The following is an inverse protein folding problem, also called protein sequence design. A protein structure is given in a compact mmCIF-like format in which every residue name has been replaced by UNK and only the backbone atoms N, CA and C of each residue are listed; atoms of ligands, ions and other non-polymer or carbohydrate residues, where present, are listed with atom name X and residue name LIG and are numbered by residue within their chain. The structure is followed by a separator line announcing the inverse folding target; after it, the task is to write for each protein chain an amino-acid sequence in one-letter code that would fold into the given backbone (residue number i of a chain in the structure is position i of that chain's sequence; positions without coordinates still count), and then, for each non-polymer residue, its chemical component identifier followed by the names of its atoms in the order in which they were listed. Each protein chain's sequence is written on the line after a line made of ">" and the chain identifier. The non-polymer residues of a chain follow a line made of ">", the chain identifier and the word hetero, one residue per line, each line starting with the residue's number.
data_IF_962536569991
#
_entry.id   IF_962536569991
#
_cell.length_a   1.000
_cell.length_b   1.000
_cell.length_c   1.000
_cell.angle_alpha   90.00
_cell.angle_beta   90.00
_cell.angle_gamma   90.00
#
_symmetry.space_group_name_H-M   'P 1'
#
loop_
_entity.id
_entity.type
_entity.pdbx_description
1 polymer ?
#
# COMPACT_ATOMS: atom_id res chain seq x y z
N UNK A 1 44.77 9.82 24.23
CA UNK A 1 43.17 10.52 24.72
C UNK A 1 42.80 11.27 23.56
N UNK A 2 43.63 11.55 22.19
CA UNK A 2 43.26 12.03 20.71
C UNK A 2 42.72 11.23 20.02
N UNK A 3 42.99 9.77 19.73
CA UNK A 3 42.03 8.56 19.08
C UNK A 3 41.24 8.58 18.94
N UNK A 4 40.26 8.19 20.36
CA UNK A 4 38.62 8.11 19.99
C UNK A 4 37.72 9.31 20.20
N UNK A 5 38.31 10.77 20.11
CA UNK A 5 37.79 11.56 19.40
C UNK A 5 38.30 11.55 17.97
N UNK A 6 38.79 11.26 17.04
CA UNK A 6 38.68 10.76 15.62
C UNK A 6 37.71 10.36 15.26
N UNK A 7 37.86 8.86 15.82
CA UNK A 7 36.51 7.92 15.41
C UNK A 7 35.52 8.61 15.82
N UNK A 8 34.82 8.96 16.99
CA UNK A 8 33.62 9.97 17.41
C UNK A 8 33.27 10.91 16.10
N UNK A 9 34.21 11.77 15.63
CA UNK A 9 33.85 12.60 14.66
C UNK A 9 34.09 11.99 13.51
N UNK A 10 34.52 10.93 13.00
CA UNK A 10 34.22 9.73 11.93
C UNK A 10 33.19 9.68 11.53
N UNK A 11 32.38 9.07 13.02
CA UNK A 11 30.96 8.47 13.37
C UNK A 11 30.07 9.57 13.16
N UNK A 12 30.26 10.34 13.78
CA UNK A 12 29.30 12.36 13.23
C UNK A 12 29.91 12.66 12.02
N UNK A 13 30.49 12.28 11.28
CA UNK A 13 30.64 12.78 9.74
C UNK A 13 29.96 11.60 8.43
N UNK A 14 29.64 10.26 9.08
CA UNK A 14 29.24 9.74 8.66
C UNK A 14 27.89 9.64 9.34
N UNK A 15 27.28 10.71 9.94
CA UNK A 15 25.54 11.02 10.28
C UNK A 15 25.23 11.50 8.73
N UNK A 16 24.34 10.92 7.91
CA UNK A 16 23.24 11.51 7.70
C UNK A 16 22.54 10.95 6.37
N UNK A 17 22.11 9.57 6.45
CA UNK A 17 21.27 9.08 5.31
C UNK A 17 20.73 8.15 6.39
N UNK A 18 20.39 8.50 7.95
CA UNK A 18 19.19 7.63 8.41
C UNK A 18 17.80 7.92 7.96
N UNK A 19 17.00 7.08 8.09
CA UNK A 19 15.53 7.25 7.95
C UNK A 19 14.77 6.30 8.29
N UNK A 20 14.05 6.74 9.76
CA UNK A 20 13.15 6.27 10.20
C UNK A 20 11.87 6.19 9.37
N UNK A 21 11.75 4.53 9.49
CA UNK A 21 10.01 4.36 8.74
C UNK A 21 9.09 4.29 9.40
N UNK A 22 7.80 4.51 9.26
CA UNK A 22 6.90 4.31 10.44
C UNK A 22 5.67 3.92 9.65
N UNK A 23 4.90 2.47 9.83
CA UNK A 23 3.56 1.59 9.19
C UNK A 23 3.01 0.84 9.80
N UNK A 24 2.01 0.90 9.73
CA UNK A 24 0.90 0.06 9.80
C UNK A 24 1.01 -0.82 9.85
N UNK A 25 1.14 -1.83 11.10
CA UNK A 25 1.00 -3.76 11.28
C UNK A 25 0.18 -4.35 10.22
N UNK A 26 0.07 -4.29 8.50
CA UNK A 26 -0.93 -4.82 8.03
C UNK A 26 -0.08 -5.45 6.77
N UNK A 27 -1.05 -6.32 6.21
CA UNK A 27 -0.32 -6.98 5.12
C UNK A 27 -1.16 -5.84 3.97
N UNK A 28 -1.46 -4.90 3.55
CA UNK A 28 -2.01 -3.61 2.93
C UNK A 28 -1.36 -3.36 1.87
N UNK A 29 -1.17 -2.66 0.71
CA UNK A 29 -0.87 -2.23 0.00
C UNK A 29 0.28 -0.56 0.85
N UNK A 30 0.04 0.32 1.45
CA UNK A 30 0.92 1.18 1.47
C UNK A 30 1.87 0.37 2.91
N UNK A 31 1.98 -0.67 3.28
CA UNK A 31 2.93 -1.49 4.39
C UNK A 31 3.81 -1.82 3.18
N UNK A 32 3.41 -2.68 2.25
CA UNK A 32 4.07 -3.27 1.19
C UNK A 32 4.88 -2.17 0.17
N UNK A 33 4.49 -0.96 -0.23
CA UNK A 33 4.88 -0.09 -0.83
C UNK A 33 5.83 0.37 0.12
N UNK A 34 5.82 1.02 1.28
CA UNK A 34 6.77 1.51 2.45
C UNK A 34 8.22 0.33 2.68
N UNK A 35 7.63 -1.48 2.72
CA UNK A 35 8.76 -2.04 2.83
C UNK A 35 10.02 -1.79 1.54
N UNK A 36 8.62 -1.91 0.43
CA UNK A 36 9.49 -2.45 -1.10
C UNK A 36 10.66 -0.75 -0.65
N UNK A 37 10.07 0.57 -0.49
CA UNK A 37 10.91 1.98 -0.51
C UNK A 37 12.23 1.50 0.80
N UNK A 38 11.62 0.94 1.51
CA UNK A 38 12.92 0.49 2.79
C UNK A 38 13.58 0.09 1.91
N UNK A 39 13.82 -1.18 1.56
CA UNK A 39 14.42 -1.93 0.85
C UNK A 39 15.13 -1.57 -0.67
N UNK A 40 14.68 -0.03 -1.13
CA UNK A 40 15.32 0.33 -2.35
C UNK A 40 16.17 1.67 -2.09
N UNK A 41 15.72 1.75 -0.69
CA UNK A 41 16.62 3.03 -0.08
C UNK A 41 17.89 2.50 0.69
N UNK A 42 17.67 1.20 1.25
CA UNK A 42 18.99 0.47 1.55
C UNK A 42 19.92 -0.16 0.83
N UNK A 43 19.71 -0.32 -0.38
CA UNK A 43 20.36 -0.47 -1.80
C UNK A 43 20.89 0.36 -2.16
N UNK A 44 20.67 1.67 -1.67
CA UNK A 44 21.67 3.26 -1.67
C UNK A 44 21.99 3.92 -0.75
N UNK A 45 22.46 2.84 0.09
CA UNK A 45 23.20 2.76 1.48
C UNK A 45 22.86 3.77 2.42
N UNK A 46 21.64 3.90 2.46
CA UNK A 46 20.61 4.54 3.31
C UNK A 46 20.46 3.69 4.66
N UNK A 47 20.38 4.18 6.07
CA UNK A 47 20.57 3.06 7.12
C UNK A 47 18.75 3.52 7.42
N UNK A 48 18.13 2.61 7.15
CA UNK A 48 16.62 2.29 7.21
C UNK A 48 15.97 1.90 8.50
N UNK A 49 15.51 2.12 9.54
CA UNK A 49 14.80 1.37 10.49
C UNK A 49 13.28 1.46 10.40
N UNK A 50 12.75 -0.05 10.45
CA UNK A 50 11.29 0.39 10.08
C UNK A 50 10.85 0.26 11.48
N UNK A 51 9.53 0.75 11.71
CA UNK A 51 8.64 1.05 13.27
C UNK A 51 7.62 -0.02 12.44
N UNK A 52 6.98 -0.83 12.83
CA UNK A 52 5.62 -1.44 12.34
C UNK A 52 4.63 -1.80 13.31
N UNK A 53 4.78 -2.23 14.59
CA UNK A 53 4.23 -2.92 15.52
C UNK A 53 3.88 -1.48 17.23
N UNK A 54 3.04 -1.62 17.38
CA UNK A 54 3.00 -0.58 18.59
C UNK A 54 4.23 -0.75 19.72
N UNK A 55 4.58 -1.71 19.95
CA UNK A 55 6.04 -1.53 21.10
C UNK A 55 7.16 -0.34 19.81
N UNK A 56 7.41 -0.97 19.17
CA UNK A 56 8.11 -0.38 18.13
C UNK A 56 7.96 1.35 17.47
N UNK A 57 6.65 1.37 17.76
CA UNK A 57 5.99 2.88 17.45
C UNK A 57 6.40 3.53 18.72
N UNK A 58 6.11 2.80 19.77
CA UNK A 58 6.44 3.79 21.41
C UNK A 58 8.07 4.22 21.45
N UNK A 59 9.00 2.79 21.38
CA UNK A 59 10.21 3.06 21.16
C UNK A 59 11.10 4.01 20.11
N UNK A 60 10.30 3.88 19.07
CA UNK A 60 10.32 5.20 17.36
C UNK A 60 10.25 6.50 18.33
N UNK A 61 8.73 6.55 18.12
CA UNK A 61 8.40 7.81 19.63
C UNK A 61 9.47 8.58 20.33
N UNK A 62 9.86 7.99 21.01
CA UNK A 62 10.81 8.30 22.25
C UNK A 62 12.10 8.76 21.63
N UNK A 63 13.19 7.20 21.23
CA UNK A 63 14.32 7.60 20.71
C UNK A 63 14.72 8.02 18.86
N UNK A 64 13.14 8.01 18.23
CA UNK A 64 13.58 8.75 17.11
C UNK A 64 14.09 10.17 16.43
N UNK A 65 13.01 10.79 17.49
CA UNK A 65 13.09 12.12 17.51
C UNK A 65 14.66 12.97 18.00
N UNK A 66 15.50 11.94 17.93
CA UNK A 66 16.85 12.15 18.62
C UNK A 66 18.41 11.86 18.17
N UNK A 67 17.86 10.93 16.94
CA UNK A 67 18.99 9.86 16.25
C UNK A 67 18.67 9.86 15.12
N UNK A 68 17.75 10.45 14.46
CA UNK A 68 18.11 10.37 12.86
C UNK A 68 17.14 11.16 11.91
N UNK A 69 17.87 11.78 11.25
CA UNK A 69 17.20 13.23 10.09
C UNK A 69 16.37 12.74 9.61
N UNK A 70 15.60 11.97 9.41
CA UNK A 70 14.67 12.01 8.39
C UNK A 70 13.68 10.89 8.89
N UNK A 71 12.28 11.35 9.10
CA UNK A 71 11.10 10.33 9.68
C UNK A 71 10.48 10.63 8.46
N UNK A 72 9.94 9.28 7.70
CA UNK A 72 8.86 9.47 6.82
C UNK A 72 7.41 8.26 7.59
N UNK A 73 6.74 9.03 7.44
CA UNK A 73 5.55 8.10 7.94
C UNK A 73 4.31 7.73 7.00
N UNK A 74 3.85 6.35 7.05
CA UNK A 74 2.18 6.52 6.67
C UNK A 74 1.08 6.70 7.84
N UNK A 75 1.49 6.73 9.49
CA UNK A 75 0.83 6.98 9.94
C UNK A 75 0.96 8.33 10.60
N UNK A 76 -0.69 9.25 11.12
CA UNK A 76 -1.10 10.47 11.42
C UNK A 76 -0.32 11.05 12.78
N UNK A 77 1.10 10.18 13.17
CA UNK A 77 1.49 10.86 14.18
C UNK A 77 2.44 12.07 13.92
N UNK A 78 2.51 13.36 14.79
CA UNK A 78 2.75 14.88 14.75
C UNK A 78 4.21 14.31 15.50
N UNK A 79 5.44 13.65 14.61
CA UNK A 79 6.37 13.67 15.40
C UNK A 79 7.00 15.13 15.59
N UNK A 80 7.36 15.58 17.38
CA UNK A 80 7.96 16.19 17.69
C UNK A 80 9.49 16.38 17.33
N UNK A 81 9.75 16.90 15.91
CA UNK A 81 10.85 16.41 16.02
C UNK A 81 11.92 17.60 15.01
N UNK A 82 12.90 17.73 15.47
CA UNK A 82 14.09 18.60 14.39
C UNK A 82 15.12 18.42 13.32
N UNK A 83 14.83 17.24 13.03
CA UNK A 83 14.80 17.15 11.38
C UNK A 83 13.94 17.12 10.34
N UNK A 84 13.96 16.16 9.62
CA UNK A 84 12.49 16.43 8.41
C UNK A 84 11.63 15.39 8.69
N UNK A 85 10.60 15.76 8.50
CA UNK A 85 8.94 14.80 8.60
C UNK A 85 8.13 14.69 7.19
N UNK A 86 8.51 13.83 7.01
CA UNK A 86 7.73 13.36 5.47
C UNK A 86 6.22 12.33 5.52
N UNK A 87 5.49 12.55 5.28
CA UNK A 87 3.85 12.06 5.73
C UNK A 87 3.53 11.94 4.75
N UNK A 88 3.51 10.53 4.26
CA UNK A 88 2.70 9.55 2.53
C UNK A 88 1.19 9.19 3.47
N UNK A 89 0.61 9.99 2.48
CA UNK A 89 -0.97 9.85 2.89
C UNK A 89 -1.75 8.85 1.71
N UNK A 90 -1.81 7.52 1.88
CA UNK A 90 -2.20 6.25 0.63
C UNK A 90 -3.84 6.52 0.36
N UNK A 91 -4.94 6.69 1.61
CA UNK A 91 -6.38 6.66 1.63
C UNK A 91 -6.76 8.28 1.96
N UNK A 92 -8.13 7.95 1.57
CA UNK A 92 -9.33 9.42 2.15
C UNK A 92 -9.20 9.23 3.69
N UNK A 93 -8.36 9.58 4.47
CA UNK A 93 -8.22 9.17 6.00
C UNK A 93 -9.89 9.92 6.49
N UNK A 94 -10.32 10.92 5.76
CA UNK A 94 -11.80 11.18 6.40
C UNK A 94 -13.17 10.57 6.21
N UNK A 95 -12.76 9.52 5.88
CA UNK A 95 -13.52 8.14 5.71
C UNK A 95 -13.36 7.25 6.23
N UNK A 96 -12.25 7.01 6.69
CA UNK A 96 -11.56 5.73 7.75
C UNK A 96 -12.06 5.93 8.72
N UNK A 97 -12.60 5.15 9.73
CA UNK A 97 -13.67 5.37 10.87
C UNK A 97 -12.61 4.91 12.25
N UNK A 98 -11.02 4.90 12.16
CA UNK A 98 -10.08 4.47 13.26
C UNK A 98 -9.79 5.26 14.02
N UNK A 99 -9.33 5.40 15.07
CA UNK A 99 -9.81 6.87 16.04
C UNK A 99 -8.15 7.52 15.51
N UNK A 100 -7.25 6.72 14.82
CA UNK A 100 -5.99 7.64 14.09
C UNK A 100 -6.30 8.70 13.26
N UNK A 101 -7.10 8.44 12.38
CA UNK A 101 -7.42 9.50 11.39
C UNK A 101 -7.79 10.72 11.69
N UNK A 102 -8.00 11.60 13.04
CA UNK A 102 -8.45 12.49 13.53
C UNK A 102 -6.97 12.71 13.87
N UNK A 103 -5.89 12.55 13.52
CA UNK A 103 -4.51 13.15 13.98
C UNK A 103 -4.20 13.58 12.51
N UNK A 104 -4.89 13.22 11.67
CA UNK A 104 -4.15 13.61 10.09
C UNK A 104 -4.30 15.07 10.22
N UNK A 105 -5.10 16.01 10.39
CA UNK A 105 -4.96 17.48 9.88
C UNK A 105 -3.66 18.22 10.75
N UNK A 106 -3.15 17.43 12.36
CA UNK A 106 -2.34 17.94 13.02
C UNK A 106 -0.98 17.61 12.58
N UNK A 107 -0.98 16.26 11.75
CA UNK A 107 0.54 15.28 11.19
C UNK A 107 0.53 16.54 9.75
N UNK A 108 -0.46 16.84 9.30
CA UNK A 108 -0.57 17.33 7.85
C UNK A 108 0.56 18.76 8.24
N UNK A 109 0.39 19.81 9.05
CA UNK A 109 0.41 20.46 9.51
C UNK A 109 2.11 20.76 10.38
N UNK A 110 2.33 19.50 10.78
CA UNK A 110 3.76 19.26 11.39
C UNK A 110 4.55 18.89 10.59
N UNK A 111 4.27 18.32 9.36
CA UNK A 111 4.90 17.67 8.22
C UNK A 111 5.45 18.76 7.17
N UNK A 112 6.71 18.21 7.04
CA UNK A 112 7.57 19.01 6.16
C UNK A 112 7.28 18.91 4.87
N UNK A 113 7.02 17.65 4.73
CA UNK A 113 6.65 17.05 3.46
C UNK A 113 5.46 16.38 3.38
N UNK A 114 4.43 16.78 2.82
CA UNK A 114 2.89 15.59 2.88
C UNK A 114 3.16 14.85 0.82
N UNK A 115 3.07 13.59 0.85
CA UNK A 115 3.03 12.65 -0.07
C UNK A 115 1.84 12.08 -0.58
N UNK A 116 1.54 11.99 -1.60
CA UNK A 116 0.01 11.22 -1.88
C UNK A 116 0.61 10.23 -3.41
N UNK A 117 0.09 9.58 -3.26
CA UNK A 117 0.42 8.29 -4.65
C UNK A 117 -0.23 9.29 -5.48
N UNK A 118 -1.56 9.94 -5.95
CA UNK A 118 -2.15 10.26 -6.79
C UNK A 118 -2.82 11.69 -6.90
N UNK A 119 -2.61 12.91 -7.81
CA UNK A 119 -3.89 13.74 -8.18
C UNK A 119 -4.36 13.68 -7.81
N UNK A 120 -5.48 12.43 -8.01
CA UNK A 120 -6.92 12.36 -7.55
C UNK A 120 -7.05 12.67 -5.92
N UNK A 121 -6.12 11.58 -5.12
CA UNK A 121 -6.48 11.98 -4.03
C UNK A 121 -5.33 13.17 -3.07
N UNK A 122 -4.67 13.59 -4.25
CA UNK A 122 -4.41 15.50 -3.41
C UNK A 122 -5.62 15.63 -3.83
N UNK A 123 -6.54 16.05 -5.07
CA UNK A 123 -7.73 17.08 -5.23
C UNK A 123 -8.75 16.16 -4.10
N UNK A 124 -8.94 15.04 -3.62
CA UNK A 124 -10.27 14.50 -3.22
C UNK A 124 -9.81 15.28 -1.51
N UNK A 125 -8.93 14.84 -0.96
CA UNK A 125 -8.11 15.59 0.49
C UNK A 125 -7.95 17.40 0.35
N UNK A 126 -8.31 17.72 -0.42
CA UNK A 126 -7.92 19.23 -0.81
C UNK A 126 -6.18 20.00 -0.43
N UNK A 127 -5.34 18.86 -0.59
CA UNK A 127 -4.31 18.72 -0.12
C UNK A 127 -3.26 19.55 -1.17
N UNK A 128 -3.60 20.81 -1.11
CA UNK A 128 -2.69 21.85 -2.10
C UNK A 128 -1.00 21.83 -2.38
N UNK A 129 -0.79 21.98 -1.03
CA UNK A 129 0.89 21.76 -1.11
C UNK A 129 1.38 20.52 -0.99
N UNK A 130 0.62 19.20 -1.44
CA UNK A 130 1.12 17.53 -1.32
C UNK A 130 1.93 17.64 -2.52
N UNK A 131 3.35 16.88 -2.64
CA UNK A 131 3.55 16.18 -3.37
C UNK A 131 2.84 14.73 -4.18
N UNK A 132 2.61 14.93 -5.38
CA UNK A 132 2.38 13.50 -5.69
C UNK A 132 3.79 12.83 -6.15
N UNK A 133 3.46 11.43 -5.32
CA UNK A 133 4.56 10.68 -5.25
C UNK A 133 3.80 9.28 -6.54
N UNK A 134 3.95 8.68 -7.28
CA UNK A 134 2.86 7.50 -7.72
C UNK A 134 3.50 6.37 -6.47
N UNK A 135 2.64 5.43 -6.64
CA UNK A 135 3.13 3.79 -5.61
C UNK A 135 4.00 3.51 -7.18
N UNK A 136 5.36 3.08 -6.62
CA UNK A 136 6.40 2.00 -7.14
C UNK A 136 5.83 1.00 -7.28
N UNK A 137 5.89 0.43 -8.19
CA UNK A 137 5.78 -1.77 -8.28
C UNK A 137 7.38 -2.19 -8.35
N UNK A 138 7.88 -3.28 -8.06
CA UNK A 138 8.69 -3.56 -8.35
C UNK A 138 8.44 -4.47 -8.94
N UNK A 139 9.44 -4.61 -10.44
CA UNK A 139 9.57 -4.97 -11.21
C UNK A 139 9.03 -6.62 -11.26
N UNK A 140 8.69 -7.66 -11.55
CA UNK A 140 9.43 -8.80 -11.70
C UNK A 140 10.61 -8.99 -12.20
N UNK A 141 10.96 -9.90 -11.36
CA UNK A 141 12.43 -10.68 -12.18
C UNK A 141 12.23 -10.69 -13.44
N UNK A 142 12.68 -10.54 -14.27
CA UNK A 142 12.44 -11.30 -15.95
C UNK A 142 11.96 -12.53 -15.92
N UNK A 143 11.02 -12.85 -16.30
CA UNK A 143 10.03 -13.89 -16.75
C UNK A 143 9.53 -13.65 -17.64
N UNK A 144 10.14 -14.00 -18.79
CA UNK A 144 9.71 -13.89 -20.13
C UNK A 144 8.55 -15.00 -19.88
N UNK A 145 7.19 -14.58 -20.08
CA UNK A 145 6.39 -15.45 -19.87
C UNK A 145 5.72 -15.50 -21.77
N UNK A 146 5.63 -16.58 -22.43
CA UNK A 146 5.07 -16.95 -23.61
C UNK A 146 3.33 -16.76 -23.11
N UNK A 147 2.66 -16.02 -23.37
CA UNK A 147 1.65 -15.72 -23.39
C UNK A 147 0.61 -16.33 -24.47
N UNK A 148 -0.17 -16.77 -24.65
CA UNK A 148 -1.65 -17.03 -25.47
C UNK A 148 -2.55 -16.89 -24.94
N UNK A 149 -3.31 -16.01 -24.88
CA UNK A 149 -4.71 -15.81 -25.07
C UNK A 149 -5.29 -17.10 -25.06
N UNK A 150 -6.27 -17.63 -24.35
CA UNK A 150 -7.12 -18.37 -24.56
C UNK A 150 -8.29 -17.76 -25.45
N UNK A 151 -8.79 -17.66 -26.77
CA UNK A 151 -9.69 -16.50 -26.91
C UNK A 151 -11.13 -17.00 -26.95
N UNK A 152 -11.09 -18.71 -27.02
CA UNK A 152 -12.57 -19.25 -26.88
C UNK A 152 -13.06 -19.57 -25.42
N UNK A 153 -12.46 -19.08 -24.30
CA UNK A 153 -12.58 -19.37 -22.65
C UNK A 153 -11.72 -18.91 -21.72
N UNK A 154 -11.51 -17.26 -22.39
CA UNK A 154 -10.76 -16.06 -21.27
C UNK A 154 -10.97 -16.32 -20.22
N UNK A 155 -9.62 -15.84 -19.12
CA UNK A 155 -9.53 -16.40 -17.96
C UNK A 155 -9.47 -14.97 -17.22
N UNK A 156 -10.53 -14.02 -16.80
CA UNK A 156 -10.72 -12.63 -15.96
C UNK A 156 -10.16 -12.79 -14.77
N UNK A 157 -9.81 -12.21 -14.10
CA UNK A 157 -9.35 -12.18 -12.55
C UNK A 157 -9.75 -10.69 -12.29
N UNK A 158 -9.94 -10.71 -10.63
CA UNK A 158 -9.89 -9.75 -9.62
C UNK A 158 -9.46 -9.82 -8.23
N UNK A 159 -8.81 -9.50 -7.85
CA UNK A 159 -7.92 -8.90 -7.12
C UNK A 159 -8.82 -8.26 -5.64
N UNK A 160 -9.23 -8.20 -5.09
CA UNK A 160 -9.92 -7.48 -3.99
C UNK A 160 -10.00 -7.52 -2.35
N UNK A 161 -9.91 -6.77 -1.39
CA UNK A 161 -10.55 -6.78 0.07
C UNK A 161 -11.76 -7.18 0.37
N UNK A 162 -12.51 -7.78 0.70
CA UNK A 162 -13.79 -8.15 1.21
C UNK A 162 -14.10 -7.42 2.71
N UNK A 163 -13.03 -6.43 2.84
CA UNK A 163 -13.65 -5.38 3.93
C UNK A 163 -14.33 -4.34 3.60
N UNK A 164 -14.42 -4.21 1.99
CA UNK A 164 -15.00 -2.87 1.49
C UNK A 164 -15.60 -3.04 0.40
N UNK A 165 -16.99 -2.62 0.81
CA UNK A 165 -17.98 -3.31 -0.06
C UNK A 165 -18.06 -2.33 -0.91
N UNK A 166 -17.59 -1.11 -1.53
CA UNK A 166 -17.23 -0.23 -2.50
C UNK A 166 -16.23 -0.84 -3.28
N UNK A 167 -15.45 -1.77 -2.65
CA UNK A 167 -14.62 -2.56 -3.57
C UNK A 167 -15.52 -3.76 -4.17
N UNK A 168 -15.72 -4.43 -3.30
CA UNK A 168 -16.06 -5.82 -3.69
C UNK A 168 -17.22 -5.86 -4.35
N UNK A 169 -17.95 -4.39 -4.49
CA UNK A 169 -18.94 -4.54 -5.21
C UNK A 169 -19.13 -4.38 -6.69
N UNK A 170 -17.85 -4.40 -7.12
CA UNK A 170 -16.81 -4.60 -8.21
C UNK A 170 -17.17 -5.71 -9.11
N UNK A 171 -17.10 -6.75 -8.10
CA UNK A 171 -17.35 -8.32 -8.34
C UNK A 171 -18.44 -8.58 -9.32
N UNK A 172 -19.60 -8.36 -8.63
CA UNK A 172 -20.82 -8.37 -8.89
C UNK A 172 -21.14 -7.54 -10.36
N UNK A 173 -20.32 -6.37 -10.21
CA UNK A 173 -20.96 -5.88 -11.60
C UNK A 173 -19.67 -6.41 -12.48
N UNK A 174 -18.77 -7.08 -12.87
CA UNK A 174 -17.88 -7.87 -13.92
C UNK A 174 -18.76 -8.74 -13.75
N UNK A 175 -19.64 -10.19 -13.09
CA UNK A 175 -19.43 -11.04 -13.08
C UNK A 175 -21.02 -10.72 -14.14
N UNK A 176 -21.43 -9.95 -13.66
CA UNK A 176 -22.97 -9.49 -14.63
C UNK A 176 -22.20 -9.20 -16.56
N UNK A 177 -21.54 -8.69 -16.34
CA UNK A 177 -20.95 -7.70 -17.16
C UNK A 177 -20.41 -9.07 -18.46
N UNK A 178 -19.61 -10.05 -17.49
CA UNK A 178 -18.93 -11.12 -18.33
C UNK A 178 -20.15 -12.08 -18.57
N UNK A 179 -21.07 -12.22 -17.67
CA UNK A 179 -22.34 -13.37 -18.32
C UNK A 179 -23.19 -12.46 -19.69
N UNK A 180 -23.30 -11.38 -19.68
CA UNK A 180 -23.19 -10.57 -20.85
C UNK A 180 -22.82 -11.09 -22.08
N UNK A 181 -21.37 -10.56 -22.19
CA UNK A 181 -20.69 -10.55 -23.05
C UNK A 181 -19.41 -11.35 -23.62
N UNK A 182 -19.28 -12.10 -22.24
CA UNK A 182 -18.81 -13.04 -22.69
C UNK A 182 -18.65 -14.23 -22.08
N UNK A 183 -20.01 -15.10 -22.16
CA UNK A 183 -20.71 -16.08 -21.28
C UNK A 183 -19.75 -17.30 -21.12
N UNK A 184 -18.80 -17.98 -21.55
CA UNK A 184 -17.97 -18.57 -21.79
C UNK A 184 -16.11 -18.22 -20.89
N UNK A 185 -16.06 -16.96 -20.88
CA UNK A 185 -15.29 -16.77 -19.71
C UNK A 185 -15.55 -17.42 -18.41
N UNK A 186 -13.86 -17.59 -17.79
CA UNK A 186 -13.80 -17.86 -16.49
C UNK A 186 -13.13 -16.85 -16.01
N UNK A 187 -14.40 -16.18 -14.50
CA UNK A 187 -13.89 -15.39 -13.68
C UNK A 187 -13.32 -15.91 -12.36
N UNK A 188 -11.90 -15.60 -11.94
CA UNK A 188 -10.91 -15.91 -11.06
C UNK A 188 -11.27 -14.75 -10.25
N UNK A 189 -11.12 -14.73 -8.88
CA UNK A 189 -11.37 -13.77 -7.81
C UNK A 189 -10.54 -14.47 -6.65
N UNK A 190 -10.05 -13.55 -6.41
CA UNK A 190 -8.87 -13.08 -4.76
C UNK A 190 -9.13 -12.43 -4.75
N UNK A 191 -8.77 -12.93 -2.75
CA UNK A 191 -9.01 -11.96 -1.46
C UNK A 191 -9.98 -12.49 -0.57
N UNK A 192 -9.66 -11.80 0.82
CA UNK A 192 -10.25 -12.31 1.85
C UNK A 192 -10.81 -10.88 2.46
N UNK A 193 -11.23 -11.43 3.46
CA UNK A 193 -12.44 -10.13 3.96
C UNK A 193 -13.71 -10.61 4.93
N UNK A 194 -14.54 -10.35 5.91
CA UNK A 194 -15.50 -10.23 6.14
C UNK A 194 -16.81 -10.94 5.55
N UNK A 195 -16.81 -10.11 4.03
CA UNK A 195 -18.04 -9.79 2.96
C UNK A 195 -17.66 -11.36 2.10
N UNK A 196 -16.80 -12.04 2.37
CA UNK A 196 -16.40 -13.02 1.23
C UNK A 196 -17.70 -14.15 0.98
N UNK A 197 -18.41 -14.27 1.57
CA UNK A 197 -19.37 -15.25 1.35
C UNK A 197 -20.46 -14.82 1.17
N UNK A 198 -21.19 -13.48 1.14
CA UNK A 198 -21.76 -12.82 0.79
C UNK A 198 -21.38 -12.51 -0.74
N UNK A 199 -20.84 -12.46 -1.32
CA UNK A 199 -20.15 -12.41 -2.54
C UNK A 199 -19.81 -13.07 -3.37
N UNK A 200 -19.54 -14.85 -2.83
CA UNK A 200 -19.72 -16.08 -3.42
C UNK A 200 -21.28 -16.44 -3.76
N UNK A 201 -22.35 -16.14 -2.82
CA UNK A 201 -23.47 -16.28 -3.04
C UNK A 201 -24.15 -15.39 -4.48
N UNK A 202 -23.77 -14.24 -4.02
CA UNK A 202 -24.65 -13.30 -5.36
C UNK A 202 -23.48 -13.57 -6.62
N UNK A 203 -22.51 -13.90 -6.81
CA UNK A 203 -21.77 -14.28 -7.99
C UNK A 203 -22.31 -15.95 -8.40
N UNK A 204 -22.99 -16.88 -7.49
CA UNK A 204 -23.33 -18.05 -7.64
C UNK A 204 -24.98 -17.54 -8.47
N UNK A 205 -25.71 -16.72 -8.07
CA UNK A 205 -26.63 -16.61 -8.65
C UNK A 205 -26.65 -15.74 -9.86
N UNK A 206 -25.87 -15.55 -10.51
CA UNK A 206 -25.63 -14.75 -11.81
C UNK A 206 -25.48 -16.05 -12.90
N UNK A 207 -24.77 -17.17 -12.30
CA UNK A 207 -24.76 -18.66 -13.16
C UNK A 207 -23.47 -18.40 -14.07
N UNK A 208 -22.42 -17.85 -13.57
CA UNK A 208 -21.10 -18.06 -14.57
C UNK A 208 -20.07 -18.92 -14.03
N UNK A 209 -19.60 -19.37 -14.74
CA UNK A 209 -18.24 -20.04 -14.44
C UNK A 209 -17.08 -19.52 -13.56
N UNK A 210 -17.57 -18.94 -12.12
CA UNK A 210 -16.71 -18.47 -11.13
C UNK A 210 -15.97 -19.40 -9.66
N UNK A 211 -14.24 -18.85 -9.95
CA UNK A 211 -13.58 -19.38 -8.62
C UNK A 211 -13.36 -19.23 -7.82
N UNK A 212 -13.43 -18.48 -6.43
CA UNK A 212 -13.11 -18.08 -5.46
C UNK A 212 -11.77 -18.36 -4.87
N UNK A 213 -10.75 -17.81 -5.20
CA UNK A 213 -9.66 -18.50 -4.91
C UNK A 213 -8.46 -18.52 -3.01
N UNK A 214 -9.67 -17.38 -2.43
CA UNK A 214 -8.95 -16.90 -0.76
C UNK A 214 -8.09 -16.37 -1.21
N UNK A 215 -7.19 -15.96 0.17
CA UNK A 215 -6.18 -15.18 -0.12
C UNK A 215 -4.97 -15.82 -0.94
N UNK A 216 -4.38 -15.35 -1.79
CA UNK A 216 -3.36 -15.79 -2.91
C UNK A 216 -1.91 -15.23 -3.02
N UNK A 217 -1.17 -15.35 -3.32
CA UNK A 217 -0.16 -14.70 -3.73
C UNK A 217 -0.07 -14.21 -5.02
N UNK A 218 0.24 -12.79 -5.30
CA UNK A 218 0.10 -12.13 -6.47
C UNK A 218 0.67 -12.62 -7.66
N UNK A 219 1.74 -13.15 -7.70
CA UNK A 219 2.37 -13.95 -9.29
C UNK A 219 1.62 -15.44 -9.32
N UNK A 220 0.77 -16.47 -8.24
CA UNK A 220 0.24 -17.35 -8.40
C UNK A 220 -1.61 -16.84 -8.77
N UNK A 221 -1.64 -15.43 -8.98
CA UNK A 221 -2.74 -14.99 -9.40
C UNK A 221 -2.80 -14.65 -10.60
N UNK A 222 -1.67 -13.90 -10.62
CA UNK A 222 -1.63 -13.24 -12.08
C UNK A 222 -0.97 -14.01 -13.36
N UNK A 223 -0.51 -15.13 -13.05
CA UNK A 223 -0.22 -16.37 -13.99
C UNK A 223 -1.32 -16.95 -14.42
N UNK A 224 -2.77 -17.13 -13.83
CA UNK A 224 -3.71 -17.84 -13.86
C UNK A 224 -4.60 -16.86 -15.43
N UNK A 225 -3.91 -15.24 -15.28
CA UNK A 225 -5.11 -14.57 -15.68
C UNK A 225 -4.55 -14.58 -17.40
N UNK A 226 -5.90 -13.94 -18.00
CA UNK A 226 -5.87 -13.76 -19.18
C UNK A 226 -5.62 -12.08 -19.17
N UNK A 227 -7.48 -11.56 -18.09
CA UNK A 227 -7.04 -10.41 -18.25
C UNK A 227 -7.62 -9.75 -16.96
N UNK A 228 -7.00 -8.94 -16.44
CA UNK A 228 -7.15 -8.51 -15.00
C UNK A 228 -8.01 -7.51 -15.31
N UNK A 229 -8.95 -7.33 -14.03
CA UNK A 229 -9.79 -6.48 -13.65
C UNK A 229 -9.95 -5.63 -12.63
N UNK A 230 -9.95 -4.69 -12.19
CA UNK A 230 -9.83 -3.80 -11.37
C UNK A 230 -11.07 -2.97 -11.32
N UNK A 231 -11.83 -3.10 -10.15
CA UNK A 231 -12.96 -1.77 -9.71
C UNK A 231 -13.16 -1.13 -8.82
N UNK A 232 -13.33 0.19 -8.79
CA UNK A 232 -13.52 1.17 -7.26
C UNK A 232 -14.57 1.84 -7.99
N UNK A 233 -15.54 1.57 -6.72
CA UNK A 233 -16.71 2.96 -6.72
C UNK A 233 -16.57 4.24 -5.46
N UNK A 234 -16.28 5.49 -6.46
CA UNK A 234 -16.60 6.48 -5.67
C UNK A 234 -18.14 6.69 -5.13
N UNK A 235 -18.60 6.59 -4.20
CA UNK A 235 -19.71 6.59 -3.54
C UNK A 235 -19.03 8.56 -2.85
#
# INVERSE_FOLDING_TARGET
>A
KLYKNGIMIWRLMNKSKGINFYLFKSKGGPTIWGINLANALRKKDYQVTIYSDALSHIKGYIKGPFSCPIIHSVLPFPYPFRGKYILTIHGDFRREKHLLSRLYPWAIKKADFVTVPSLFLKKALDLKKALVIPNGIVQPRNKKFSYQLNRNKPVIGIMTSFHFRNKSDGIIVLAKVIKKVIPSAKLLIAGEGSLLNYYIQKVQEIGIDAKFLGYCGKDSFFDKLDIFSFYFRFN
#
